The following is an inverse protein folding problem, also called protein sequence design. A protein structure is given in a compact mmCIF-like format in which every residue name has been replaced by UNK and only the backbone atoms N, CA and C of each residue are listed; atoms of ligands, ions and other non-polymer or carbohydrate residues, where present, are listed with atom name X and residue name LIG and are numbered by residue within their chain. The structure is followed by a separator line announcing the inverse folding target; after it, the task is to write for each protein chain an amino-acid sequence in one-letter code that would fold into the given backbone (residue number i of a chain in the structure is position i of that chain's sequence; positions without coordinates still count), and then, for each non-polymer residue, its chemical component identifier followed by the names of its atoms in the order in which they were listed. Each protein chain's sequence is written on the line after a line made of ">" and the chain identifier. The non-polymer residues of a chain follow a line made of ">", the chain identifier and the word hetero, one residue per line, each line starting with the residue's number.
data_IF_498066029473
#
_entry.id   IF_498066029473
#
_cell.length_a   1.000
_cell.length_b   1.000
_cell.length_c   1.000
_cell.angle_alpha   90.00
_cell.angle_beta   90.00
_cell.angle_gamma   90.00
#
_symmetry.space_group_name_H-M   'P 1'
#
loop_
_entity.id
_entity.type
_entity.pdbx_description
1 polymer ?
#
# COMPACT_ATOMS: atom_id res chain seq x y z
N UNK A 1 9.63 -9.39 -6.13
CA UNK A 1 9.19 -10.64 -5.30
C UNK A 1 7.43 -10.48 -5.50
N UNK A 2 6.81 -11.54 -5.52
CA UNK A 2 5.32 -11.86 -5.51
C UNK A 2 4.76 -12.53 -4.98
N UNK A 3 3.44 -12.07 -4.64
CA UNK A 3 2.47 -12.75 -3.11
C UNK A 3 1.34 -13.40 -4.05
N UNK A 4 1.13 -14.52 -3.91
CA UNK A 4 -0.05 -15.14 -4.67
C UNK A 4 -0.95 -15.72 -2.99
N UNK A 5 -1.96 -15.73 -2.76
CA UNK A 5 -2.81 -16.25 -2.38
C UNK A 5 -4.09 -17.18 -2.74
N UNK A 6 -3.85 -18.48 -2.49
CA UNK A 6 -4.98 -19.43 -2.66
C UNK A 6 -5.98 -20.05 -1.77
N UNK A 7 -7.27 -19.74 -2.05
CA UNK A 7 -8.29 -20.50 -1.20
C UNK A 7 -8.16 -19.66 0.00
N UNK A 8 -7.63 -18.71 0.39
CA UNK A 8 -7.20 -18.27 1.42
C UNK A 8 -8.79 -17.57 2.48
N UNK A 9 -8.82 -18.32 3.68
CA UNK A 9 -9.97 -18.39 4.42
C UNK A 9 -9.23 -18.13 6.02
N UNK A 10 -9.89 -17.16 6.39
CA UNK A 10 -9.19 -16.42 8.21
C UNK A 10 -10.47 -16.25 9.04
N UNK A 11 -10.23 -17.01 10.28
CA UNK A 11 -11.22 -16.93 11.53
C UNK A 11 -10.71 -16.50 12.40
N UNK A 12 -10.90 -15.28 13.09
CA UNK A 12 -10.65 -14.75 14.17
C UNK A 12 -10.52 -15.75 15.56
N UNK A 13 -10.53 -15.90 16.46
CA UNK A 13 -11.21 -16.52 17.25
C UNK A 13 -11.54 -18.03 17.56
N UNK A 14 -11.17 -18.65 16.27
CA UNK A 14 -11.72 -20.10 15.94
C UNK A 14 -11.60 -20.67 17.13
N UNK A 15 -13.52 -21.58 17.15
CA UNK A 15 -13.63 -22.57 18.18
C UNK A 15 -14.10 -21.74 19.27
N UNK A 16 -14.37 -20.64 19.31
CA UNK A 16 -14.49 -19.76 20.79
C UNK A 16 -15.97 -19.40 20.49
N UNK A 17 -16.78 -18.91 21.40
CA UNK A 17 -18.07 -17.95 21.40
C UNK A 17 -18.21 -16.68 20.77
N UNK A 18 -16.92 -16.05 20.17
CA UNK A 18 -16.15 -15.05 19.93
C UNK A 18 -15.69 -15.02 18.13
N UNK A 19 -16.06 -15.95 18.09
CA UNK A 19 -15.48 -16.51 16.73
C UNK A 19 -16.21 -15.50 15.16
N UNK A 20 -15.44 -15.41 14.73
CA UNK A 20 -15.23 -14.57 13.82
C UNK A 20 -15.04 -14.45 12.05
N UNK A 21 -15.56 -15.25 11.19
CA UNK A 21 -14.95 -15.31 10.20
C UNK A 21 -14.58 -13.85 9.31
N UNK A 22 -13.69 -13.50 8.57
CA UNK A 22 -13.28 -12.64 7.96
C UNK A 22 -12.97 -12.27 6.88
N UNK A 23 -11.84 -13.49 6.47
CA UNK A 23 -11.97 -13.81 4.89
C UNK A 23 -12.11 -14.89 4.68
N UNK A 24 -12.64 -14.77 3.54
CA UNK A 24 -13.49 -16.49 2.41
C UNK A 24 -13.03 -16.46 1.04
N UNK A 25 -12.36 -17.66 1.17
CA UNK A 25 -11.80 -17.91 -0.27
C UNK A 25 -10.90 -17.12 -1.01
N UNK A 26 -10.05 -16.18 -0.62
CA UNK A 26 -9.54 -15.13 -1.09
C UNK A 26 -8.60 -16.12 -2.18
N UNK A 27 -8.64 -15.56 -3.56
CA UNK A 27 -7.50 -15.42 -4.57
C UNK A 27 -7.03 -14.31 -4.86
N UNK A 28 -5.72 -14.35 -4.65
CA UNK A 28 -4.71 -12.82 -5.20
C UNK A 28 -3.75 -13.18 -5.74
N UNK A 29 -3.34 -12.24 -6.49
CA UNK A 29 -2.20 -11.99 -6.74
C UNK A 29 -1.22 -10.91 -6.73
N UNK A 30 -0.40 -10.82 -6.04
CA UNK A 30 0.71 -8.70 -5.89
C UNK A 30 1.41 -9.53 -6.94
N UNK A 31 1.66 -8.36 -8.02
CA UNK A 31 2.81 -8.74 -9.19
C UNK A 31 3.98 -8.42 -8.65
N UNK A 32 4.92 -8.59 -8.91
CA UNK A 32 6.39 -8.23 -8.80
C UNK A 32 6.78 -6.64 -9.31
N UNK A 33 6.95 -5.42 -8.37
CA UNK A 33 6.91 -4.26 -9.20
C UNK A 33 6.03 -3.21 -9.58
N UNK A 34 4.88 -4.13 -9.19
CA UNK A 34 3.66 -3.91 -9.49
C UNK A 34 3.24 -2.24 -8.53
N UNK A 35 2.21 -1.41 -8.83
CA UNK A 35 1.56 -0.13 -7.48
C UNK A 35 0.23 -0.94 -7.56
N UNK A 36 0.24 -2.11 -6.47
CA UNK A 36 -1.11 -2.54 -6.32
C UNK A 36 -2.14 -1.98 -5.75
N UNK A 37 -3.26 -1.65 -5.71
CA UNK A 37 -4.15 -0.96 -4.45
C UNK A 37 -5.32 -1.50 -4.09
N UNK A 38 -5.66 -1.68 -3.02
CA UNK A 38 -6.47 -2.62 -2.08
C UNK A 38 -7.67 -1.57 -1.94
N UNK A 39 -8.96 -1.57 -1.93
CA UNK A 39 -9.62 -0.36 -1.14
C UNK A 39 -11.24 -2.03 -1.06
N UNK A 40 -11.84 -1.18 -0.30
CA UNK A 40 -13.14 -1.30 -0.28
C UNK A 40 -13.53 -0.86 1.64
N UNK A 41 -14.87 -1.49 1.67
CA UNK A 41 -15.51 -0.41 3.08
C UNK A 41 -14.65 -0.67 4.38
N UNK A 42 -14.66 0.17 5.73
CA UNK A 42 -14.51 -0.31 6.10
C UNK A 42 -14.95 -1.50 7.17
N UNK A 43 -13.80 -2.63 8.22
CA UNK A 43 -14.11 -3.97 7.92
C UNK A 43 -14.56 -4.67 6.84
N UNK A 44 -14.05 -4.37 5.80
CA UNK A 44 -14.61 -5.67 4.87
C UNK A 44 -13.46 -6.50 4.58
N UNK A 45 -12.32 -6.24 5.57
CA UNK A 45 -10.73 -7.46 5.36
C UNK A 45 -10.12 -7.38 4.98
N UNK A 46 -9.82 -5.82 5.01
CA UNK A 46 -8.37 -5.52 4.08
C UNK A 46 -7.45 -5.52 5.08
N UNK A 47 -7.41 -5.15 5.73
CA UNK A 47 -5.92 -5.02 7.02
C UNK A 47 -5.60 -5.97 7.55
N UNK A 48 -6.78 -7.53 7.56
CA UNK A 48 -6.29 -9.14 8.28
C UNK A 48 -5.85 -9.57 6.64
N UNK A 49 -6.18 -9.11 5.30
CA UNK A 49 -5.65 -9.58 4.53
C UNK A 49 -4.07 -9.02 4.20
N UNK A 50 -4.03 -7.71 3.98
CA UNK A 50 -2.75 -7.71 4.15
C UNK A 50 -1.60 -8.12 5.79
N UNK A 51 -2.07 -8.25 6.76
CA UNK A 51 -1.31 -8.92 7.87
C UNK A 51 -1.03 -10.50 6.95
N UNK A 52 -1.51 -11.11 6.09
CA UNK A 52 -1.25 -12.21 5.84
C UNK A 52 0.08 -12.39 4.77
N UNK A 53 0.16 -11.45 4.05
CA UNK A 53 1.42 -10.97 3.18
C UNK A 53 3.03 -11.06 3.52
N UNK A 54 2.28 -10.57 5.14
CA UNK A 54 4.00 -11.07 5.28
C UNK A 54 4.29 -11.63 6.43
N UNK A 55 3.15 -12.57 6.92
CA UNK A 55 3.24 -13.59 8.19
C UNK A 55 2.56 -13.03 9.56
N UNK A 56 1.89 -12.00 9.61
CA UNK A 56 1.91 -11.61 10.55
C UNK A 56 0.25 -12.37 11.43
N UNK A 57 -0.43 -12.82 10.33
CA UNK A 57 -1.16 -14.07 10.40
C UNK A 57 -1.22 -14.96 9.71
N UNK A 58 -1.71 -16.23 10.51
CA UNK A 58 -1.42 -17.39 9.35
C UNK A 58 -2.79 -17.79 8.70
N UNK A 59 -2.94 -18.13 7.64
CA UNK A 59 -4.69 -18.58 7.37
C UNK A 59 -4.84 -19.90 8.12
N UNK A 60 -6.50 -19.92 8.31
CA UNK A 60 -7.17 -21.14 8.97
C UNK A 60 -6.90 -21.85 7.82
N UNK A 61 -7.20 -21.59 6.41
CA UNK A 61 -7.22 -22.26 5.29
C UNK A 61 -6.83 -21.86 4.46
N UNK A 62 -5.96 -22.93 3.13
CA UNK A 62 -5.81 -22.14 2.00
C UNK A 62 -4.23 -22.11 2.22
N UNK A 63 -3.47 -21.56 1.40
CA UNK A 63 -2.08 -21.20 1.40
C UNK A 63 -1.63 -19.50 0.62
N UNK A 64 -0.74 -19.09 1.40
CA UNK A 64 0.20 -17.47 0.72
C UNK A 64 1.11 -18.42 0.63
N UNK A 65 1.54 -17.69 -0.50
CA UNK A 65 2.96 -17.76 -1.16
C UNK A 65 3.45 -16.87 -1.19
N UNK A 66 4.89 -16.71 -0.96
CA UNK A 66 5.47 -15.31 -0.99
C UNK A 66 7.00 -15.77 -1.56
N UNK A 67 7.04 -15.33 -3.12
CA UNK A 67 7.68 -16.15 -3.91
C UNK A 67 8.23 -18.02 -3.75
N UNK A 68 9.26 -18.47 -3.08
CA UNK A 68 8.85 -20.26 -2.82
C UNK A 68 8.79 -20.38 -1.66
N UNK A 69 8.58 -19.22 -0.68
CA UNK A 69 8.09 -19.48 0.66
C UNK A 69 6.26 -19.43 0.90
N UNK A 70 6.06 -20.83 0.96
CA UNK A 70 4.52 -21.05 1.12
C UNK A 70 4.81 -21.09 2.65
N UNK A 71 3.47 -20.54 3.27
CA UNK A 71 2.63 -19.94 4.36
C UNK A 71 1.43 -20.90 4.83
N UNK A 72 1.41 -21.65 5.68
CA UNK A 72 -0.34 -22.52 5.82
C UNK A 72 0.03 -22.76 7.20
N UNK A 73 -1.29 -23.12 8.22
CA UNK A 73 -1.72 -23.48 9.42
C UNK A 73 -0.47 -24.61 9.37
N UNK A 74 0.19 -24.08 10.55
CA UNK A 74 0.96 -25.19 11.43
C UNK A 74 0.20 -26.10 11.57
N UNK A 75 0.85 -27.82 11.42
CA UNK A 75 0.22 -28.82 12.38
C UNK A 75 0.50 -29.33 13.65
N UNK A 76 1.75 -28.55 14.20
CA UNK A 76 2.36 -29.40 14.99
C UNK A 76 3.55 -27.94 15.47
N UNK A 77 4.17 -28.24 17.20
CA UNK A 77 4.97 -27.57 17.54
C UNK A 77 6.36 -26.93 17.02
N UNK A 78 6.66 -28.42 16.25
CA UNK A 78 7.38 -28.29 14.97
C UNK A 78 7.63 -27.47 14.12
N UNK A 79 6.88 -27.57 13.68
CA UNK A 79 6.38 -26.72 12.09
C UNK A 79 6.23 -25.25 12.46
N UNK A 80 5.70 -25.23 13.74
CA UNK A 80 5.26 -23.53 14.15
C UNK A 80 6.53 -22.92 14.18
N UNK A 81 7.10 -23.51 15.04
CA UNK A 81 8.81 -22.83 15.71
C UNK A 81 9.73 -22.98 14.06
N UNK A 82 9.60 -23.72 13.14
CA UNK A 82 10.25 -23.47 11.56
C UNK A 82 9.82 -22.63 10.99
N UNK A 83 8.57 -22.01 10.90
CA UNK A 83 7.60 -21.11 10.31
C UNK A 83 8.08 -19.50 11.20
N UNK A 84 8.02 -20.08 12.09
CA UNK A 84 8.38 -18.64 13.23
C UNK A 84 9.68 -18.08 12.37
N UNK A 85 10.50 -18.78 12.51
CA UNK A 85 12.12 -18.62 11.67
C UNK A 85 12.23 -18.04 10.60
N UNK A 86 11.37 -18.58 9.27
CA UNK A 86 11.14 -18.47 8.24
C UNK A 86 10.64 -16.95 7.82
N UNK A 87 9.13 -16.82 8.84
CA UNK A 87 8.18 -15.34 9.02
C UNK A 87 9.15 -13.94 9.48
N UNK A 88 10.28 -14.30 10.13
CA UNK A 88 11.29 -13.26 10.75
C UNK A 88 12.06 -13.05 9.32
N UNK A 89 12.94 -14.11 8.65
CA UNK A 89 13.50 -13.35 7.71
C UNK A 89 12.15 -13.06 6.41
N UNK A 90 11.00 -13.57 5.94
CA UNK A 90 10.01 -12.63 5.08
C UNK A 90 10.08 -11.20 5.88
N UNK A 91 9.92 -10.58 6.92
CA UNK A 91 9.30 -8.95 7.47
C UNK A 91 10.29 -8.65 6.79
N UNK A 92 11.68 -9.17 6.45
CA UNK A 92 12.95 -8.03 5.69
C UNK A 92 12.38 -7.91 4.89
N UNK A 93 11.95 -8.71 4.35
CA UNK A 93 11.46 -8.47 2.94
C UNK A 93 10.22 -8.07 2.52
N UNK A 94 9.17 -8.17 3.11
CA UNK A 94 7.75 -7.91 2.87
C UNK A 94 7.72 -6.95 4.52
N UNK A 95 7.32 -5.37 4.11
CA UNK A 95 7.55 -4.51 5.09
C UNK A 95 5.78 -4.27 5.42
N UNK A 96 5.11 -4.15 6.39
CA UNK A 96 3.97 -3.29 6.49
C UNK A 96 4.53 -1.69 7.37
N UNK A 97 3.78 -0.40 6.69
CA UNK A 97 3.64 0.65 7.71
C UNK A 97 1.85 0.73 8.02
N UNK A 98 1.62 0.50 9.54
CA UNK A 98 0.35 0.71 9.74
C UNK A 98 -0.43 1.53 9.62
N UNK A 99 -1.70 2.08 9.69
CA UNK A 99 -2.45 3.06 9.77
C UNK A 99 -2.08 3.48 11.34
N UNK A 100 -1.63 4.70 11.63
CA UNK A 100 -1.18 5.64 12.78
C UNK A 100 0.23 5.04 13.22
N UNK A 101 1.08 4.94 12.22
CA UNK A 101 2.39 4.37 12.17
C UNK A 101 3.39 5.31 13.27
N UNK A 102 3.01 6.19 13.40
CA UNK A 102 3.63 7.66 14.62
C UNK A 102 3.26 7.00 15.54
N UNK A 103 2.73 6.97 15.49
CA UNK A 103 2.57 5.78 17.40
C UNK A 103 3.72 4.37 17.63
N UNK A 104 3.92 4.23 16.70
CA UNK A 104 5.13 3.21 16.75
C UNK A 104 6.03 3.26 16.98
N UNK A 105 6.39 5.26 17.09
CA UNK A 105 8.26 5.55 17.46
C UNK A 105 8.19 5.58 18.67
N UNK A 106 9.43 4.98 19.31
CA UNK A 106 9.71 4.06 20.84
C UNK A 106 10.69 4.91 21.29
N UNK A 107 12.02 5.26 20.24
CA UNK A 107 12.92 5.20 20.93
C UNK A 107 13.32 7.17 21.26
N UNK A 108 14.52 7.34 22.02
CA UNK A 108 14.97 8.62 22.55
C UNK A 108 15.22 10.08 21.13
N UNK A 109 15.33 8.87 20.38
CA UNK A 109 15.94 9.54 18.92
C UNK A 109 15.68 9.19 17.88
N UNK A 110 15.10 9.98 16.81
CA UNK A 110 14.74 9.71 15.27
C UNK A 110 16.22 8.64 14.55
N UNK A 111 17.19 9.13 14.87
CA UNK A 111 17.99 7.93 14.62
C UNK A 111 17.96 6.39 15.17
N UNK A 112 17.24 6.50 16.68
CA UNK A 112 17.38 5.13 17.14
C UNK A 112 16.47 4.77 16.58
N UNK A 113 15.30 5.13 16.45
CA UNK A 113 13.85 4.58 15.59
C UNK A 113 14.37 4.23 14.87
N UNK A 114 14.91 4.76 13.49
CA UNK A 114 15.29 4.35 12.04
C UNK A 114 16.18 3.11 12.06
N UNK A 115 17.29 3.18 13.04
CA UNK A 115 18.56 1.79 13.30
C UNK A 115 17.86 0.91 13.57
N UNK A 116 16.86 0.95 14.76
CA UNK A 116 16.10 -0.12 15.61
C UNK A 116 16.26 -1.37 14.92
N UNK A 117 15.17 -1.69 13.99
CA UNK A 117 15.12 -2.69 12.96
C UNK A 117 16.70 -3.59 12.17
N UNK A 118 16.93 -2.56 11.45
CA UNK A 118 18.54 -2.99 11.17
C UNK A 118 19.45 -3.34 11.52
N UNK A 119 19.47 -2.79 13.16
CA UNK A 119 20.46 -3.73 14.32
C UNK A 119 20.07 -4.95 14.93
N UNK A 120 18.54 -5.17 14.97
CA UNK A 120 17.98 -6.25 15.30
C UNK A 120 17.84 -7.57 14.02
N UNK A 121 18.47 -7.18 12.82
CA UNK A 121 18.81 -7.83 11.46
C UNK A 121 19.81 -8.28 10.92
N UNK A 122 20.58 -7.66 12.34
CA UNK A 122 22.31 -7.79 12.27
C UNK A 122 23.14 -7.11 11.17
N UNK A 123 22.47 -5.89 10.69
CA UNK A 123 23.34 -4.74 9.56
C UNK A 123 24.25 -4.32 11.04
N UNK A 124 25.42 -3.28 10.44
CA UNK A 124 26.43 -3.07 11.19
C UNK A 124 25.93 -1.23 11.72
N UNK A 125 25.84 -0.66 13.02
CA UNK A 125 25.67 0.14 13.05
C UNK A 125 26.20 0.91 11.89
N UNK A 126 27.47 1.51 11.56
CA UNK A 126 28.12 2.18 11.10
C UNK A 126 26.54 2.35 9.36
N UNK A 127 26.60 1.24 8.95
CA UNK A 127 25.65 0.81 7.66
C UNK A 127 24.53 1.70 8.22
N UNK A 128 24.26 1.28 8.82
CA UNK A 128 22.63 1.57 9.60
C UNK A 128 22.31 3.09 9.40
N UNK A 129 23.08 3.57 10.49
CA UNK A 129 23.40 5.26 10.37
C UNK A 129 23.58 5.73 9.07
N UNK A 130 24.37 5.41 7.69
CA UNK A 130 24.49 5.82 6.45
C UNK A 130 23.16 5.69 5.81
N UNK A 131 22.57 4.85 5.94
CA UNK A 131 21.13 4.01 5.78
C UNK A 131 19.89 5.55 6.25
N UNK A 132 20.12 5.33 7.73
CA UNK A 132 19.27 6.52 8.23
C UNK A 132 19.58 7.95 7.33
N UNK A 133 20.75 8.33 7.06
CA UNK A 133 20.91 9.92 6.72
C UNK A 133 20.38 10.06 5.27
N UNK A 134 20.36 8.57 4.23
CA UNK A 134 20.10 8.85 2.78
C UNK A 134 18.65 8.96 3.18
N UNK A 135 18.06 8.06 4.35
CA UNK A 135 16.29 7.91 4.08
C UNK A 135 15.60 9.45 4.53
N UNK A 136 16.62 9.93 5.40
CA UNK A 136 15.75 11.57 6.39
C UNK A 136 15.96 12.23 5.47
N UNK A 137 16.83 12.37 4.03
CA UNK A 137 16.94 13.04 3.27
C UNK A 137 15.76 13.11 1.98
N UNK A 138 16.12 11.76 1.71
CA UNK A 138 14.90 11.04 0.50
C UNK A 138 12.96 11.58 1.17
N UNK A 139 12.88 11.85 2.85
CA UNK A 139 11.54 12.41 2.93
C UNK A 139 11.58 13.92 3.38
N UNK A 140 12.21 14.37 2.47
CA UNK A 140 12.77 15.74 2.79
C UNK A 140 12.69 16.20 4.19
N UNK A 141 13.19 15.48 5.07
CA UNK A 141 13.42 16.07 6.48
C UNK A 141 15.13 16.32 6.39
N UNK A 142 15.56 17.50 7.42
CA UNK A 142 16.81 17.63 7.46
C UNK A 142 17.95 16.72 8.19
N UNK A 143 18.98 16.99 8.24
CA UNK A 143 20.11 15.81 8.78
C UNK A 143 19.79 15.68 10.17
N UNK A 144 20.03 16.83 10.82
CA UNK A 144 19.22 17.75 12.26
C UNK A 144 18.24 16.73 12.84
N UNK A 145 17.39 16.41 11.94
CA UNK A 145 16.38 15.56 12.41
C UNK A 145 16.78 14.37 13.68
N UNK A 146 17.67 13.62 12.93
CA UNK A 146 18.19 12.31 13.50
C UNK A 146 18.57 12.77 14.96
N UNK A 147 18.92 13.59 15.84
CA UNK A 147 18.99 14.08 16.79
C UNK A 147 17.75 14.17 17.57
N UNK A 148 17.09 14.71 16.90
CA UNK A 148 15.35 15.02 17.95
C UNK A 148 14.83 13.85 18.47
N UNK A 149 13.89 14.25 19.44
CA UNK A 149 12.93 13.30 19.49
C UNK A 149 11.91 13.36 19.07
N UNK A 150 11.69 12.21 18.32
CA UNK A 150 10.16 11.94 17.76
C UNK A 150 9.35 12.25 18.48
N UNK A 151 8.90 12.06 19.48
CA UNK A 151 8.28 13.17 20.34
C UNK A 151 7.64 15.05 20.17
N UNK A 152 8.86 15.49 19.08
CA UNK A 152 8.63 16.86 18.98
C UNK A 152 8.36 17.14 17.93
N UNK A 153 7.85 16.32 16.89
CA UNK A 153 7.46 15.77 15.62
C UNK A 153 6.26 16.81 15.87
N UNK A 154 5.69 16.85 14.75
CA UNK A 154 4.58 17.12 14.13
C UNK A 154 4.23 15.77 13.55
N UNK A 155 2.96 15.57 13.58
CA UNK A 155 2.48 13.83 12.84
C UNK A 155 2.80 13.41 11.59
N UNK A 156 2.99 14.84 10.48
CA UNK A 156 3.53 14.41 9.04
C UNK A 156 4.83 13.94 9.88
N UNK A 157 5.84 14.48 9.94
CA UNK A 157 7.13 14.02 10.06
C UNK A 157 7.48 12.72 11.19
N UNK A 158 6.16 12.77 11.86
CA UNK A 158 6.20 11.11 12.32
C UNK A 158 6.25 10.40 11.57
N UNK A 159 5.20 10.55 11.09
CA UNK A 159 4.87 9.18 10.07
C UNK A 159 6.13 8.95 8.73
N UNK A 160 6.56 10.54 8.30
CA UNK A 160 7.96 10.05 7.62
C UNK A 160 8.89 9.34 8.31
N UNK A 161 9.28 9.51 9.58
CA UNK A 161 10.25 9.06 10.31
C UNK A 161 9.99 7.33 10.25
N UNK A 162 8.71 7.11 11.13
CA UNK A 162 8.65 5.40 11.02
C UNK A 162 8.85 4.53 9.27
N UNK A 163 8.45 5.89 8.15
CA UNK A 163 8.54 5.01 7.21
C UNK A 163 10.09 5.00 6.76
N UNK A 164 10.70 5.69 7.34
CA UNK A 164 12.41 5.90 7.57
C UNK A 164 12.73 4.27 8.09
N UNK A 165 12.21 4.12 9.42
CA UNK A 165 12.54 2.58 10.18
C UNK A 165 12.32 1.65 9.18
N UNK A 166 10.85 1.71 8.34
CA UNK A 166 10.78 0.48 7.41
C UNK A 166 11.62 0.32 6.17
N UNK A 167 12.21 1.69 5.16
CA UNK A 167 12.76 1.40 4.34
C UNK A 167 14.17 1.28 4.73
N UNK A 168 14.76 1.61 6.08
CA UNK A 168 15.77 1.06 6.30
C UNK A 168 16.00 -0.49 6.04
N UNK A 169 15.27 -1.77 6.41
CA UNK A 169 15.29 -2.51 5.93
C UNK A 169 15.84 -3.78 4.44
N UNK A 170 14.92 -2.36 3.69
CA UNK A 170 15.05 -2.37 2.15
C UNK A 170 14.41 -3.57 1.47
N UNK A 171 13.04 -3.39 2.19
CA UNK A 171 12.23 -4.23 1.51
C UNK A 171 11.93 -4.30 0.03
N UNK A 172 11.39 -5.46 -0.09
CA UNK A 172 10.98 -5.52 -1.96
C UNK A 172 9.69 -5.46 -1.61
N UNK A 173 8.98 -5.90 -0.59
CA UNK A 173 7.85 -5.21 -1.18
C UNK A 173 6.75 -4.12 0.11
N UNK A 174 7.10 -3.18 -0.09
CA UNK A 174 6.64 -2.06 0.74
C UNK A 174 4.43 -2.08 0.93
N UNK A 175 4.05 -2.12 2.04
CA UNK A 175 2.48 -2.37 2.06
C UNK A 175 2.18 -1.01 3.43
N UNK A 176 1.47 -0.36 2.59
CA UNK A 176 0.89 0.61 3.37
C UNK A 176 -0.22 1.12 3.31
N UNK A 177 -1.00 0.80 4.80
CA UNK A 177 -2.07 0.63 5.04
C UNK A 177 -3.10 1.89 5.63
N UNK A 178 -3.67 2.93 4.64
CA UNK A 178 -3.79 3.98 4.89
C UNK A 178 -3.20 5.42 5.00
N UNK A 179 -1.75 5.09 4.68
CA UNK A 179 -0.72 6.18 4.80
C UNK A 179 -1.13 7.40 5.04
N UNK A 180 -1.80 8.12 4.50
CA UNK A 180 -2.12 9.35 4.30
C UNK A 180 -3.37 9.94 5.35
N UNK A 181 -3.76 8.87 6.23
CA UNK A 181 -5.00 9.29 7.32
C UNK A 181 -4.33 10.23 8.08
N UNK A 182 -5.32 11.68 8.43
CA UNK A 182 -4.92 12.62 9.72
C UNK A 182 -3.63 13.96 8.97
N UNK A 183 -3.16 13.33 7.89
CA UNK A 183 -2.24 14.45 7.12
C UNK A 183 -3.04 15.32 6.70
N UNK A 184 -2.22 16.72 6.67
CA UNK A 184 -2.63 17.66 5.79
C UNK A 184 -2.14 17.16 4.25
N UNK A 185 -2.80 18.29 2.93
CA UNK A 185 -2.36 17.99 1.88
C UNK A 185 -1.27 17.87 1.23
N UNK A 186 -0.24 18.64 1.64
CA UNK A 186 1.32 18.88 1.51
C UNK A 186 1.83 17.41 1.59
N UNK A 187 1.86 17.08 3.15
CA UNK A 187 2.54 15.91 3.71
C UNK A 187 1.82 14.64 2.66
N UNK A 188 1.01 14.52 2.61
CA UNK A 188 -0.03 13.35 1.87
C UNK A 188 0.51 13.42 0.41
N UNK A 189 0.48 14.03 -0.26
CA UNK A 189 1.30 14.37 -1.32
C UNK A 189 2.86 13.97 -1.53
N UNK A 190 4.07 14.61 -0.85
CA UNK A 190 4.90 14.58 -0.66
C UNK A 190 5.03 12.75 -0.03
N UNK A 191 4.53 12.53 0.68
CA UNK A 191 4.19 10.61 1.12
C UNK A 191 4.51 9.72 0.23
N UNK A 192 2.95 10.35 -0.88
CA UNK A 192 2.59 9.44 -2.10
C UNK A 192 3.10 9.51 -3.13
N UNK A 193 4.06 10.71 -3.91
CA UNK A 193 4.76 10.70 -5.04
C UNK A 193 6.78 10.16 -4.45
N UNK A 194 6.67 10.33 -3.32
CA UNK A 194 7.64 9.52 -3.00
C UNK A 194 7.75 8.30 -3.11
N UNK A 195 6.84 7.24 -2.93
CA UNK A 195 6.49 6.31 -2.60
C UNK A 195 6.85 5.84 -3.76
N UNK A 196 5.97 6.77 -5.24
CA UNK A 196 5.73 6.37 -6.84
C UNK A 196 6.98 6.24 -6.72
N UNK A 197 8.09 7.23 -6.65
CA UNK A 197 9.32 6.82 -7.02
C UNK A 197 10.38 5.68 -6.35
N UNK A 198 10.04 5.61 -4.96
CA UNK A 198 10.95 4.33 -4.80
C UNK A 198 10.06 3.21 -5.82
N UNK A 199 9.08 3.08 -5.88
CA UNK A 199 8.41 1.92 -7.07
C UNK A 199 9.22 1.70 -8.57
N UNK A 200 9.29 3.10 -8.97
CA UNK A 200 10.04 2.96 -10.32
C UNK A 200 11.49 3.22 -10.09
N UNK A 201 12.22 3.36 -9.01
CA UNK A 201 13.70 3.59 -9.12
C UNK A 201 14.11 1.92 -8.70
N UNK A 202 13.45 1.60 -7.55
CA UNK A 202 13.91 0.43 -6.70
C UNK A 202 13.57 -0.69 -7.89
N UNK A 203 12.67 -0.83 -8.44
CA UNK A 203 11.60 -1.35 -9.00
C UNK A 203 11.06 -2.59 -7.54
N UNK A 204 10.59 -1.58 -6.52
CA UNK A 204 9.38 -2.03 -4.97
C UNK A 204 8.18 -2.48 -5.23
N UNK A 205 8.27 -3.18 -5.23
CA UNK A 205 6.33 -3.82 -4.96
C UNK A 205 5.70 -3.49 -3.90
N UNK A 206 4.83 -2.30 -4.43
CA UNK A 206 3.79 -1.24 -3.43
C UNK A 206 2.44 -2.16 -3.33
N UNK A 207 2.20 -1.98 -1.85
CA UNK A 207 0.84 -2.75 -1.89
C UNK A 207 -0.18 -1.29 -1.14
N UNK A 208 -0.65 -0.51 -1.73
CA UNK A 208 -1.53 0.32 -0.82
C UNK A 208 -3.03 0.23 -0.20
N UNK A 209 -3.23 0.14 0.81
CA UNK A 209 -4.67 -0.11 0.94
C UNK A 209 -5.03 1.40 1.33
N UNK A 210 -6.27 2.04 0.65
CA UNK A 210 -7.00 2.90 0.88
C UNK A 210 -8.01 3.61 0.46
N UNK A 211 -9.03 4.27 1.01
CA UNK A 211 -10.39 4.33 0.30
C UNK A 211 -10.20 5.78 0.05
N UNK A 212 -8.99 6.45 -0.41
CA UNK A 212 -9.10 7.41 -1.38
C UNK A 212 -8.85 6.92 -2.87
N UNK A 213 -10.33 7.29 -3.78
CA UNK A 213 -10.60 6.46 -5.26
C UNK A 213 -9.69 7.77 -6.20
N UNK A 214 -8.72 8.78 -5.71
CA UNK A 214 -7.87 9.85 -6.55
C UNK A 214 -6.57 9.32 -6.58
N UNK A 215 -6.32 8.28 -5.50
CA UNK A 215 -4.84 7.17 -4.95
C UNK A 215 -4.54 6.05 -6.38
N UNK A 216 -6.52 5.48 -6.47
CA UNK A 216 -6.30 4.44 -7.00
C UNK A 216 -5.88 4.80 -8.60
N UNK A 217 -6.66 6.20 -9.47
CA UNK A 217 -6.79 6.68 -10.41
C UNK A 217 -5.38 6.75 -10.95
N UNK A 218 -4.68 8.01 -9.88
CA UNK A 218 -3.20 8.39 -10.08
C UNK A 218 -2.06 7.33 -9.80
N UNK A 219 -2.42 6.33 -9.28
CA UNK A 219 -1.10 5.23 -8.74
C UNK A 219 -1.25 3.97 -9.19
N UNK A 220 -2.28 3.54 -9.16
CA UNK A 220 -2.68 1.68 -9.41
C UNK A 220 -2.07 1.59 -11.18
N UNK A 221 -1.45 0.34 -10.70
CA UNK A 221 -0.88 -0.79 -11.80
C UNK A 221 -2.46 -1.54 -11.96
N UNK A 222 -2.66 -1.91 -11.13
CA UNK A 222 -3.40 -2.80 -10.63
C UNK A 222 -4.28 -2.86 -9.08
N UNK A 223 -5.51 -3.09 -9.46
CA UNK A 223 -6.91 -2.68 -8.15
C UNK A 223 -7.45 -3.65 -8.05
N UNK A 224 -7.58 -4.52 -6.38
CA UNK A 224 -8.17 -5.12 -5.94
C UNK A 224 -9.61 -4.64 -5.44
N UNK A 225 -11.22 -4.93 -5.21
CA UNK A 225 -11.99 -4.44 -4.75
C UNK A 225 -12.47 -5.80 -3.15
N UNK A 226 -11.92 -5.40 -2.14
CA UNK A 226 -12.16 -6.10 -0.77
C UNK A 226 -14.09 -5.71 -0.94
N UNK A 227 -14.71 -6.77 -0.71
CA UNK A 227 -16.38 -6.30 -0.12
C UNK A 227 -16.67 -8.09 0.80
N UNK A 228 -16.85 -7.67 2.29
CA UNK A 228 -17.56 -8.63 3.26
C UNK A 228 -16.83 -9.62 2.75
N UNK A 229 -15.50 -10.18 3.07
CA UNK A 229 -14.76 -10.62 3.30
C UNK A 229 -14.07 -11.87 1.96
N UNK A 230 -14.27 -11.05 0.44
CA UNK A 230 -14.37 -11.88 -0.31
C UNK A 230 -13.51 -11.01 -1.71
N UNK A 231 -13.52 -11.10 -2.67
CA UNK A 231 -12.42 -10.31 -4.05
C UNK A 231 -13.58 -10.19 -4.70
N UNK A 232 -14.31 -9.14 -4.73
CA UNK A 232 -15.14 -8.33 -5.95
C UNK A 232 -14.90 -8.16 -6.73
N UNK A 233 -13.81 -7.65 -7.30
CA UNK A 233 -12.97 -7.25 -8.28
C UNK A 233 -11.76 -6.90 -8.37
N UNK A 234 -11.06 -7.79 -9.16
CA UNK A 234 -9.34 -7.96 -9.89
C UNK A 234 -9.29 -6.81 -11.16
N UNK A 235 -8.40 -6.01 -11.81
CA UNK A 235 -8.38 -5.42 -12.66
C UNK A 235 -7.99 -3.85 -12.74
N UNK A 236 -7.69 -3.95 -13.83
CA UNK A 236 -7.25 -2.09 -14.22
C UNK A 236 -8.10 -1.17 -13.65
N UNK A 237 -7.45 0.12 -13.15
CA UNK A 237 -8.63 1.22 -12.99
C UNK A 237 -9.27 1.75 -13.92
N UNK A 238 -8.99 1.54 -14.78
CA UNK A 238 -10.13 1.90 -16.19
C UNK A 238 -11.27 1.28 -16.23
N UNK A 239 -10.71 -0.20 -16.00
CA UNK A 239 -12.09 -1.69 -15.91
C UNK A 239 -12.92 -1.01 -14.53
N UNK A 240 -12.18 -0.77 -13.35
CA UNK A 240 -12.99 -0.22 -12.04
C UNK A 240 -13.87 0.94 -12.50
N UNK A 241 -13.43 1.73 -12.64
CA UNK A 241 -13.84 3.20 -12.88
C UNK A 241 -15.32 3.16 -14.05
N UNK A 242 -14.93 2.45 -15.58
CA UNK A 242 -15.77 2.35 -16.00
C UNK A 242 -17.47 1.73 -15.71
N UNK A 243 -17.17 0.67 -14.70
CA UNK A 243 -17.97 -0.37 -14.26
C UNK A 243 -19.23 0.43 -13.05
N UNK A 244 -20.22 1.22 -13.21
CA UNK A 244 -20.92 2.24 -12.31
C UNK A 244 -21.49 1.28 -11.63
N UNK A 245 -21.99 0.12 -11.65
CA UNK A 245 -22.33 -0.83 -10.95
C UNK A 245 -21.53 -1.40 -9.93
N UNK A 246 -20.54 -1.76 -10.11
CA UNK A 246 -19.23 -2.43 -9.06
C UNK A 246 -19.28 -1.12 -8.30
N UNK A 247 -19.02 -0.20 -8.85
CA UNK A 247 -18.90 1.06 -8.09
C UNK A 247 -19.96 1.38 -6.39
N UNK A 248 -21.02 1.24 -7.21
CA UNK A 248 -22.29 1.21 -6.73
C UNK A 248 -22.84 0.08 -5.25
N UNK A 249 -22.11 -1.03 -5.81
CA UNK A 249 -22.60 -2.05 -5.16
C UNK A 249 -21.23 -2.01 -4.03
N UNK A 250 -20.09 -1.72 -4.01
CA UNK A 250 -19.21 -1.40 -3.14
C UNK A 250 -18.53 -0.15 -2.18
N UNK A 251 -19.93 1.00 -2.75
CA UNK A 251 -19.85 2.10 -2.55
C UNK A 251 -18.57 2.59 -2.39
N UNK A 252 -17.88 2.82 -3.80
CA UNK A 252 -16.98 3.00 -4.34
C UNK A 252 -17.18 4.76 -5.33
N UNK A 253 -16.69 5.88 -4.72
CA UNK A 253 -16.93 6.99 -5.50
C UNK A 253 -16.13 7.21 -6.62
N UNK A 254 -16.82 7.38 -7.63
CA UNK A 254 -16.00 8.09 -8.68
C UNK A 254 -14.89 9.26 -8.47
N UNK A 255 -13.77 9.21 -9.17
CA UNK A 255 -13.40 10.55 -8.74
C UNK A 255 -13.49 11.64 -9.76
N UNK A 256 -13.36 12.51 -9.18
CA UNK A 256 -14.03 13.84 -9.96
C UNK A 256 -13.59 14.54 -10.83
N UNK A 257 -12.43 13.95 -11.39
CA UNK A 257 -11.96 14.42 -12.64
C UNK A 257 -12.45 13.32 -13.96
N UNK A 258 -12.58 12.05 -13.58
CA UNK A 258 -13.83 11.07 -14.18
C UNK A 258 -15.11 11.64 -14.40
N UNK A 259 -16.08 12.08 -13.17
CA UNK A 259 -16.84 12.79 -13.32
C UNK A 259 -16.79 13.40 -14.25
N UNK A 260 -16.14 14.71 -14.65
CA UNK A 260 -16.18 15.50 -15.57
C UNK A 260 -15.52 14.81 -17.02
N UNK A 261 -15.14 13.79 -17.24
CA UNK A 261 -14.48 12.99 -18.44
C UNK A 261 -15.49 12.26 -19.09
N UNK A 262 -16.42 11.64 -17.88
CA UNK A 262 -17.52 10.65 -18.31
C UNK A 262 -18.95 11.91 -19.24
N UNK A 263 -18.71 13.14 -18.11
CA UNK A 263 -19.96 14.37 -18.75
C UNK A 263 -19.30 15.12 -20.46
N UNK A 264 -18.15 14.44 -20.77
CA UNK A 264 -17.81 15.68 -21.81
C UNK A 264 -18.12 14.23 -22.98
N UNK A 265 -17.68 12.98 -22.59
CA UNK A 265 -18.00 11.67 -23.56
C UNK A 265 -19.68 11.71 -23.40
N UNK A 266 -20.71 11.87 -22.72
CA UNK A 266 -22.11 12.44 -22.52
C UNK A 266 -22.39 13.02 -23.82
N UNK A 267 -21.55 14.22 -24.00
CA UNK A 267 -21.90 15.39 -24.88
C UNK A 267 -20.69 15.08 -26.47
N UNK A 268 -20.41 13.95 -26.35
CA UNK A 268 -19.96 13.87 -27.77
C UNK A 268 -18.27 14.27 -28.04
N UNK A 269 -17.52 14.48 -26.86
CA UNK A 269 -16.32 15.32 -26.95
C UNK A 269 -15.47 14.18 -26.28
N UNK A 270 -14.96 13.78 -27.45
CA UNK A 270 -13.61 12.36 -26.95
C UNK A 270 -12.28 13.33 -26.55
N UNK A 271 -11.79 12.91 -26.05
CA UNK A 271 -10.23 13.95 -25.36
C UNK A 271 -9.14 12.96 -25.61
N UNK A 272 -9.65 11.42 -26.06
CA UNK A 272 -8.65 10.66 -26.90
C UNK A 272 -7.75 9.62 -25.75
N UNK A 273 -8.42 10.13 -24.72
CA UNK A 273 -7.59 9.13 -23.21
C UNK A 273 -7.86 8.76 -22.37
N UNK A 274 -7.61 7.87 -21.16
CA UNK A 274 -8.66 7.82 -19.59
C UNK A 274 -7.83 8.80 -19.03
N UNK A 275 -8.11 9.59 -18.60
CA UNK A 275 -7.13 10.82 -17.43
C UNK A 275 -6.77 10.28 -16.27
N UNK A 276 -5.81 9.96 -15.51
CA UNK A 276 -5.43 9.89 -14.11
C UNK A 276 -5.01 10.98 -13.78
N UNK A 277 -4.40 12.64 -14.04
CA UNK A 277 -4.03 13.51 -13.85
C UNK A 277 -5.34 14.85 -14.23
N UNK A 278 -5.28 15.56 -13.88
CA UNK A 278 -6.03 16.88 -14.24
C UNK A 278 -4.89 17.50 -15.01
N UNK A 279 -3.86 17.26 -15.43
CA UNK A 279 -2.95 17.62 -16.59
C UNK A 279 -2.98 16.94 -17.39
N UNK A 280 -2.78 15.95 -17.45
CA UNK A 280 -3.48 15.55 -18.77
C UNK A 280 -4.94 15.85 -19.80
N UNK A 281 -5.96 15.30 -18.65
CA UNK A 281 -7.21 15.94 -19.39
C UNK A 281 -6.86 17.10 -19.86
N UNK A 282 -6.56 18.49 -19.29
CA UNK A 282 -6.53 19.61 -19.47
C UNK A 282 -5.35 19.58 -20.62
N UNK A 283 -4.66 19.07 -21.26
CA UNK A 283 -3.94 19.05 -22.02
C UNK A 283 -4.25 18.68 -23.38
N UNK A 284 -5.27 17.42 -23.19
CA UNK A 284 -5.85 16.76 -23.76
C UNK A 284 -6.78 17.99 -24.43
N UNK A 285 -7.75 18.84 -23.95
CA UNK A 285 -8.58 19.20 -24.02
C UNK A 285 -7.88 20.57 -24.87
N UNK A 286 -6.91 21.18 -24.65
CA UNK A 286 -6.25 22.35 -25.59
C UNK A 286 -5.63 22.10 -26.90
N UNK A 287 -5.49 21.13 -26.70
CA UNK A 287 -4.56 20.00 -28.28
C UNK A 287 -6.30 20.06 -28.79
N UNK A 288 -7.36 19.29 -28.51
CA UNK A 288 -8.79 18.99 -29.07
C UNK A 288 -8.85 20.55 -29.67
N UNK A 289 -9.01 22.21 -28.79
CA UNK A 289 -9.20 22.94 -29.30
C UNK A 289 -8.04 23.83 -30.53
N UNK A 290 -6.83 23.35 -30.17
CA UNK A 290 -6.34 24.20 -31.38
C UNK A 290 -6.23 23.30 -32.65
N UNK A 291 -6.67 22.50 -32.47
CA UNK A 291 -7.15 21.24 -34.08
C UNK A 291 -8.31 21.40 -34.77
N UNK A 292 -9.47 21.93 -34.05
CA UNK A 292 -10.77 22.29 -34.41
C UNK A 292 -10.49 23.93 -34.97
N UNK A 293 -9.63 25.07 -34.56
CA UNK A 293 -8.70 26.34 -34.81
C UNK A 293 -8.15 25.92 -36.25
N UNK A 294 -7.24 24.74 -36.67
CA UNK A 294 -6.54 24.80 -38.02
C UNK A 294 -7.39 24.11 -38.92
N UNK A 295 -8.43 23.83 -38.58
CA UNK A 295 -9.50 22.92 -39.54
C UNK A 295 -10.51 24.08 -40.04
N UNK A 296 -10.80 25.35 -39.25
CA UNK A 296 -11.61 25.96 -39.68
C UNK A 296 -11.13 27.44 -40.52
#
# INVERSE_FOLDING_TARGET
>A
MQINLKDVSYIYNEKTPYEKKVLTNINLTIEEGHYTVIVGKTGSGKSTLIEHFNGLLIPTSGEVNVDEMVIVAPKNKKERRELAKKLRELRKSVSVLFQFSEQQLFETTVLKDIIFAPLNYGISEEEAIERAKELISLVGLDESYLEKSPFELSGGEMRKVALCGILALEPKVLILDEPTVALDYRSREEIMDMVKTLQKEKKMTIVLVTHNMDYVLKYADIVHVINSGEIAFSGLPEELFSNKELLKDNSLELPKILKFYYQLKEQNIDIGLFPREYRELTDSLKNMIKRKKENE
#
